data_IF_455209551733
#
_entry.id   IF_455209551733
#
_cell.length_a   1.000
_cell.length_b   1.000
_cell.length_c   1.000
_cell.angle_alpha   90.00
_cell.angle_beta   90.00
_cell.angle_gamma   90.00
#
_symmetry.space_group_name_H-M   'P 1'
#
loop_
_entity.id
_entity.type
_entity.pdbx_description
1 polymer ?
#
# COMPACT_ATOMS: atom_id res chain seq x y z
N UNK A 1 -27.92 -41.10 -19.95
CA UNK A 1 -26.63 -40.62 -20.02
C UNK A 1 -26.24 -39.37 -20.11
N UNK A 2 -26.40 -38.40 -19.01
CA UNK A 2 -25.85 -37.47 -18.49
C UNK A 2 -23.89 -37.49 -18.85
N UNK A 3 -23.98 -35.80 -19.69
CA UNK A 3 -22.79 -35.29 -19.06
C UNK A 3 -22.65 -33.89 -19.43
N UNK A 4 -23.56 -33.10 -18.43
CA UNK A 4 -23.29 -31.53 -17.72
C UNK A 4 -21.92 -31.63 -17.21
N UNK A 5 -20.64 -31.52 -17.50
CA UNK A 5 -19.35 -31.08 -16.77
C UNK A 5 -19.16 -29.82 -16.95
N UNK A 6 -19.96 -29.44 -15.63
CA UNK A 6 -19.38 -28.30 -14.52
C UNK A 6 -18.46 -27.43 -15.68
N UNK A 7 -19.01 -26.10 -15.33
CA UNK A 7 -18.09 -24.99 -15.65
C UNK A 7 -17.83 -24.80 -14.29
N UNK A 8 -16.23 -24.94 -13.87
CA UNK A 8 -16.21 -24.74 -12.55
C UNK A 8 -15.88 -22.77 -12.38
N UNK A 9 -16.31 -22.77 -11.29
CA UNK A 9 -16.92 -21.50 -10.43
C UNK A 9 -15.48 -20.76 -9.85
N UNK A 10 -14.62 -21.22 -10.66
CA UNK A 10 -13.31 -21.15 -9.65
C UNK A 10 -12.53 -20.60 -11.23
N UNK A 11 -12.26 -19.78 -12.23
CA UNK A 11 -11.81 -19.34 -13.32
C UNK A 11 -11.50 -17.77 -13.20
N UNK A 12 -10.95 -17.19 -12.27
CA UNK A 12 -10.79 -15.77 -11.63
C UNK A 12 -9.15 -15.67 -12.26
N UNK A 13 -8.51 -16.44 -13.19
CA UNK A 13 -6.58 -16.14 -13.44
C UNK A 13 -6.40 -16.53 -14.90
N UNK A 14 -7.15 -16.83 -16.23
CA UNK A 14 -7.07 -16.83 -17.43
C UNK A 14 -7.20 -15.61 -18.06
N UNK A 15 -6.83 -14.37 -17.34
CA UNK A 15 -6.25 -13.16 -18.64
C UNK A 15 -4.43 -13.62 -18.01
N UNK A 16 -3.18 -13.34 -19.26
CA UNK A 16 -2.06 -12.76 -18.80
C UNK A 16 -2.01 -11.64 -18.34
N UNK A 17 -2.13 -11.19 -17.09
CA UNK A 17 -1.73 -9.70 -16.63
C UNK A 17 -0.48 -9.07 -17.26
N UNK A 18 -0.78 -8.52 -18.34
CA UNK A 18 0.95 -7.82 -18.86
C UNK A 18 1.31 -7.15 -17.59
N UNK A 19 2.23 -7.32 -16.96
CA UNK A 19 3.13 -6.96 -15.68
C UNK A 19 2.91 -5.23 -16.32
N UNK A 20 2.43 -4.45 -14.81
CA UNK A 20 2.28 -3.13 -15.12
C UNK A 20 3.63 -2.49 -14.44
N UNK A 21 4.39 -3.05 -13.87
CA UNK A 21 6.12 -2.41 -13.47
C UNK A 21 6.72 -2.96 -13.66
N UNK A 22 8.03 -2.87 -13.81
CA UNK A 22 8.90 -3.75 -14.02
C UNK A 22 10.21 -3.20 -13.03
N UNK A 23 10.65 -4.19 -12.36
CA UNK A 23 11.88 -3.81 -11.21
C UNK A 23 13.03 -4.28 -12.01
N UNK A 24 14.38 -3.26 -11.87
CA UNK A 24 15.36 -3.81 -12.45
C UNK A 24 16.40 -3.55 -11.50
N UNK A 25 16.79 -4.63 -10.76
CA UNK A 25 17.77 -4.77 -9.63
C UNK A 25 18.92 -6.28 -9.23
N UNK A 26 19.48 -5.40 -7.78
CA UNK A 26 20.03 -6.94 -7.06
C UNK A 26 19.62 -7.82 -6.27
N UNK A 27 19.48 -9.09 -6.58
CA UNK A 27 18.78 -10.35 -6.25
C UNK A 27 18.85 -9.60 -4.33
N UNK A 28 19.80 -9.26 -3.93
CA UNK A 28 19.69 -9.37 -2.19
C UNK A 28 19.83 -7.64 -2.22
N UNK A 29 19.02 -6.68 -2.81
CA UNK A 29 18.85 -5.30 -2.63
C UNK A 29 17.54 -5.06 -1.58
N UNK A 30 17.40 -4.59 -0.49
CA UNK A 30 16.89 -4.12 0.90
C UNK A 30 16.02 -3.27 0.17
N UNK A 31 15.81 -2.29 -0.77
CA UNK A 31 15.11 -1.53 -1.42
C UNK A 31 14.16 -1.87 -2.12
N UNK A 32 14.94 -3.27 -2.98
CA UNK A 32 13.99 -3.89 -3.93
C UNK A 32 13.03 -4.56 -3.60
N UNK A 33 13.69 -5.69 -2.65
CA UNK A 33 12.80 -6.52 -1.35
C UNK A 33 11.75 -5.10 -0.95
N UNK A 34 11.27 -3.93 -0.59
CA UNK A 34 10.76 -3.18 -0.06
C UNK A 34 9.89 -2.63 -1.50
N UNK A 35 10.17 -2.68 -2.70
CA UNK A 35 9.75 -1.96 -3.54
C UNK A 35 8.67 -3.38 -3.73
N UNK A 36 9.13 -4.75 -3.84
CA UNK A 36 8.11 -5.93 -4.01
C UNK A 36 7.27 -5.99 -3.09
N UNK A 37 7.62 -5.97 -2.10
CA UNK A 37 6.73 -5.97 -1.23
C UNK A 37 5.19 -5.11 -0.88
N UNK A 38 5.59 -3.78 -1.15
CA UNK A 38 4.75 -2.86 -1.54
C UNK A 38 3.78 -2.94 -2.73
N UNK A 39 4.33 -3.50 -3.68
CA UNK A 39 3.51 -3.81 -4.86
C UNK A 39 2.63 -4.89 -4.69
N UNK A 40 3.33 -5.93 -4.08
CA UNK A 40 2.52 -7.07 -3.75
C UNK A 40 1.02 -6.95 -2.81
N UNK A 41 1.61 -5.93 -1.77
CA UNK A 41 0.34 -5.67 -0.55
C UNK A 41 -0.37 -4.76 -1.13
N UNK A 42 -0.10 -3.95 -2.29
CA UNK A 42 -1.06 -3.02 -2.96
C UNK A 42 -1.98 -3.95 -4.08
N UNK A 43 -1.84 -4.90 -4.42
CA UNK A 43 -2.44 -5.61 -5.40
C UNK A 43 -1.61 -5.67 -6.85
N UNK A 44 -0.41 -5.07 -7.30
CA UNK A 44 0.07 -4.39 -8.46
C UNK A 44 0.80 -5.24 -8.67
N UNK A 45 0.54 -5.80 -9.62
CA UNK A 45 1.54 -6.62 -10.77
C UNK A 45 2.82 -6.14 -11.22
N UNK A 46 3.96 -7.10 -10.76
CA UNK A 46 5.26 -6.25 -11.56
C UNK A 46 5.74 -7.92 -11.83
N UNK A 47 7.24 -7.10 -12.71
CA UNK A 47 8.08 -8.04 -13.14
C UNK A 47 8.95 -7.75 -11.80
N UNK A 48 9.91 -8.75 -11.70
CA UNK A 48 11.43 -8.49 -11.34
C UNK A 48 12.26 -8.92 -12.02
N UNK A 49 13.37 -8.28 -12.21
CA UNK A 49 14.07 -8.54 -13.55
C UNK A 49 15.64 -8.18 -13.11
N UNK A 50 16.78 -9.23 -12.27
CA UNK A 50 17.95 -9.14 -12.53
C UNK A 50 18.80 -8.30 -13.21
N UNK A 51 19.78 -7.59 -12.45
CA UNK A 51 20.63 -7.08 -13.59
C UNK A 51 21.46 -7.69 -14.45
N UNK A 52 21.59 -8.74 -14.24
CA UNK A 52 22.52 -9.44 -14.98
C UNK A 52 21.51 -10.07 -15.89
N UNK A 53 20.56 -10.01 -16.63
CA UNK A 53 19.69 -10.70 -17.01
C UNK A 53 20.03 -9.30 -18.13
N UNK A 54 20.96 -9.50 -18.95
CA UNK A 54 21.56 -8.31 -20.03
C UNK A 54 20.29 -7.78 -21.20
N UNK A 55 19.94 -9.20 -21.88
CA UNK A 55 18.89 -9.38 -23.08
C UNK A 55 17.64 -8.27 -22.32
N UNK A 56 17.02 -8.84 -21.39
CA UNK A 56 15.69 -8.38 -20.44
C UNK A 56 15.96 -6.92 -20.18
N UNK A 57 16.95 -6.59 -19.20
CA UNK A 57 17.51 -5.27 -19.22
C UNK A 57 17.48 -4.37 -20.19
N UNK A 58 18.23 -4.99 -21.59
CA UNK A 58 17.99 -4.39 -22.79
C UNK A 58 16.80 -4.11 -23.10
N UNK A 59 16.27 -4.56 -23.12
CA UNK A 59 15.09 -4.91 -23.64
C UNK A 59 14.02 -3.37 -22.88
N UNK A 60 14.61 -3.60 -22.15
CA UNK A 60 13.02 -2.68 -20.64
C UNK A 60 14.05 -1.24 -20.79
N UNK A 61 15.11 -0.92 -20.69
CA UNK A 61 16.02 0.42 -20.73
C UNK A 61 15.93 0.64 -21.85
N UNK A 62 15.70 0.45 -23.14
CA UNK A 62 15.77 0.97 -24.60
C UNK A 62 17.00 1.15 -25.10
N UNK A 63 18.32 0.06 -24.48
CA UNK A 63 19.51 0.17 -24.93
C UNK A 63 20.33 1.56 -23.96
N UNK A 64 19.68 1.96 -23.32
CA UNK A 64 19.84 2.79 -22.22
C UNK A 64 21.21 2.04 -20.85
N UNK A 65 22.32 2.71 -20.63
CA UNK A 65 23.33 1.71 -20.19
C UNK A 65 22.96 2.65 -18.57
N UNK A 66 21.90 2.22 -17.89
CA UNK A 66 22.13 2.51 -16.44
C UNK A 66 23.20 1.27 -15.13
N UNK A 67 23.95 1.93 -14.38
CA UNK A 67 24.92 1.30 -14.17
C UNK A 67 24.78 1.05 -12.98
N UNK A 68 25.05 0.14 -12.04
CA UNK A 68 24.50 -0.14 -10.75
C UNK A 68 24.44 0.67 -9.67
N UNK A 69 25.40 1.83 -9.72
CA UNK A 69 24.64 2.91 -9.01
C UNK A 69 23.26 3.72 -9.06
N UNK A 70 22.62 2.90 -10.17
CA UNK A 70 21.01 3.65 -10.45
C UNK A 70 20.33 2.66 -10.02
N UNK A 71 20.45 1.71 -9.42
CA UNK A 71 19.89 0.49 -8.88
C UNK A 71 18.64 0.66 -7.06
N UNK A 72 17.89 0.20 -7.38
CA UNK A 72 16.93 -0.36 -8.22
C UNK A 72 16.16 0.87 -9.09
N UNK A 73 15.57 0.49 -10.31
CA UNK A 73 15.04 0.64 -11.74
C UNK A 73 13.53 0.37 -11.38
N UNK A 74 12.48 1.38 -11.20
CA UNK A 74 11.32 1.24 -11.17
C UNK A 74 11.20 2.04 -12.83
N UNK A 75 10.54 0.93 -13.59
CA UNK A 75 9.87 1.25 -14.99
C UNK A 75 8.26 1.31 -14.78
N UNK A 76 7.27 2.25 -15.02
CA UNK A 76 6.00 2.61 -14.54
C UNK A 76 4.89 2.09 -15.91
N UNK A 77 3.57 2.11 -16.01
CA UNK A 77 2.86 1.56 -17.03
C UNK A 77 2.76 2.71 -17.74
N UNK A 78 3.18 3.84 -17.78
CA UNK A 78 3.10 4.53 -18.30
C UNK A 78 4.23 4.85 -19.17
N UNK A 79 5.76 3.94 -19.22
CA UNK A 79 6.80 3.89 -19.40
C UNK A 79 7.79 4.63 -18.98
N UNK A 80 7.50 5.36 -18.03
CA UNK A 80 8.60 6.70 -17.34
C UNK A 80 9.93 5.39 -16.33
N UNK A 81 10.45 6.15 -15.69
CA UNK A 81 11.61 5.24 -15.71
C UNK A 81 12.37 5.84 -14.23
N UNK A 82 12.48 5.06 -13.38
CA UNK A 82 12.69 5.78 -11.86
C UNK A 82 13.92 5.13 -11.40
N UNK A 83 15.16 5.76 -11.62
CA UNK A 83 16.16 5.09 -11.11
C UNK A 83 16.30 5.55 -9.77
N UNK A 84 16.54 4.80 -8.46
CA UNK A 84 17.13 4.70 -7.40
C UNK A 84 15.59 4.72 -6.58
N UNK A 85 15.23 4.13 -7.51
CA UNK A 85 13.37 4.02 -7.00
C UNK A 85 13.20 4.11 -5.47
N UNK A 86 12.20 5.03 -4.52
CA UNK A 86 11.60 4.49 -3.54
C UNK A 86 10.30 4.21 -3.65
N UNK A 87 9.84 3.77 -2.52
CA UNK A 87 8.47 3.03 -2.53
C UNK A 87 7.62 4.21 -2.93
N UNK A 88 7.64 5.79 -2.07
CA UNK A 88 7.26 6.67 -2.44
C UNK A 88 7.35 7.53 -3.49
N UNK A 89 8.38 7.17 -4.72
CA UNK A 89 8.44 7.36 -6.12
C UNK A 89 7.70 6.57 -6.56
N UNK A 90 7.38 5.30 -6.33
CA UNK A 90 6.66 4.43 -7.14
C UNK A 90 5.08 4.90 -6.85
N UNK A 91 4.89 4.53 -5.39
CA UNK A 91 3.24 4.72 -5.54
C UNK A 91 2.99 6.24 -6.01
N UNK A 92 3.75 7.82 -5.93
CA UNK A 92 3.86 8.93 -6.17
C UNK A 92 3.34 8.46 -8.10
N UNK A 93 3.64 7.77 -8.68
CA UNK A 93 3.86 7.58 -10.43
C UNK A 93 2.63 6.37 -10.61
N UNK A 94 2.73 5.48 -9.53
CA UNK A 94 1.26 4.41 -9.83
C UNK A 94 -0.47 5.78 -9.59
N UNK A 95 -0.23 6.81 -9.40
CA UNK A 95 -1.37 7.65 -8.48
C UNK A 95 -1.90 7.09 -7.16
N UNK A 96 -0.98 6.58 -6.28
CA UNK A 96 -1.86 5.60 -5.05
C UNK A 96 -1.65 6.82 -4.08
N UNK A 97 -0.64 8.08 -4.21
CA UNK A 97 -0.61 8.60 -3.22
C UNK A 97 -1.61 10.05 -3.72
N UNK A 98 -2.41 10.09 -2.28
CA UNK A 98 -3.43 11.38 -2.92
C UNK A 98 -3.19 12.60 -1.57
N UNK A 99 -3.40 13.84 -1.83
CA UNK A 99 -3.04 14.80 -0.77
C UNK A 99 -4.17 14.71 0.22
N UNK A 100 -4.29 15.00 1.26
CA UNK A 100 -5.11 15.59 2.36
C UNK A 100 -6.35 16.27 1.85
N UNK A 101 -7.44 15.45 1.96
CA UNK A 101 -8.51 16.04 1.50
C UNK A 101 -9.59 17.49 2.13
N UNK A 102 -8.58 17.21 3.40
CA UNK A 102 -9.58 18.53 4.34
C UNK A 102 -8.30 19.21 5.02
N UNK A 103 -8.53 20.25 5.62
CA UNK A 103 -7.64 21.50 6.14
C UNK A 103 -7.24 20.96 7.59
N UNK A 104 -8.23 20.29 8.37
CA UNK A 104 -8.34 19.78 9.58
C UNK A 104 -9.03 18.52 9.58
N UNK A 105 -8.81 17.78 10.68
CA UNK A 105 -9.78 16.06 10.51
C UNK A 105 -9.71 16.67 12.45
N UNK A 106 -10.69 15.45 12.75
CA UNK A 106 -11.38 15.54 13.91
C UNK A 106 -10.46 14.26 14.49
N UNK A 107 -9.84 13.57 13.71
CA UNK A 107 -9.45 12.60 14.57
C UNK A 107 -8.25 11.84 13.40
N UNK A 108 -7.25 11.65 13.41
CA UNK A 108 -6.16 11.19 12.81
C UNK A 108 -5.35 9.73 12.79
N UNK A 109 -5.16 9.05 12.34
CA UNK A 109 -4.72 7.64 12.74
C UNK A 109 -3.64 6.88 12.25
N UNK A 110 -2.28 6.66 12.51
CA UNK A 110 -1.30 6.40 12.49
C UNK A 110 -0.94 5.02 11.88
N UNK A 111 -1.03 4.09 11.22
CA UNK A 111 -1.53 3.07 10.70
C UNK A 111 -2.58 2.30 10.27
N UNK A 112 -2.19 1.53 9.29
CA UNK A 112 -4.18 0.89 8.74
C UNK A 112 -3.85 -0.72 8.92
N UNK A 113 -3.31 -0.86 9.91
CA UNK A 113 -3.63 -2.26 9.96
C UNK A 113 -5.50 -2.37 11.11
N UNK A 114 -5.59 -3.95 11.71
CA UNK A 114 -6.36 -3.85 11.91
C UNK A 114 -7.46 -3.07 12.81
N UNK A 115 -6.75 -2.63 13.64
CA UNK A 115 -6.69 -1.81 15.00
C UNK A 115 -7.05 -0.14 13.98
N UNK A 116 -5.89 0.32 13.36
CA UNK A 116 -6.43 1.87 12.62
C UNK A 116 -7.69 1.69 11.82
N UNK A 117 -7.44 0.61 11.24
CA UNK A 117 -8.85 0.37 9.89
C UNK A 117 -10.00 0.39 11.09
N UNK A 118 -10.12 -0.73 12.47
CA UNK A 118 -11.52 -0.74 13.30
C UNK A 118 -11.51 1.10 13.61
N UNK A 119 -10.81 1.34 14.23
CA UNK A 119 -10.86 2.87 14.69
C UNK A 119 -11.40 4.10 13.43
N UNK A 120 -10.80 3.91 12.22
CA UNK A 120 -11.11 4.34 10.94
C UNK A 120 -12.63 4.55 11.06
N UNK A 121 -13.44 2.97 10.57
CA UNK A 121 -14.68 2.89 10.83
C UNK A 121 -15.71 3.37 11.64
N UNK A 122 -15.04 3.19 12.88
CA UNK A 122 -15.74 3.68 14.26
C UNK A 122 -15.47 5.22 14.07
N UNK A 123 -14.64 6.02 13.90
CA UNK A 123 -14.65 7.72 13.79
C UNK A 123 -15.63 8.10 12.85
N UNK A 124 -15.34 7.26 11.70
CA UNK A 124 -16.22 7.98 10.32
C UNK A 124 -17.96 7.75 10.85
N UNK A 125 -17.89 6.38 11.24
CA UNK A 125 -19.26 6.54 11.21
C UNK A 125 -19.88 7.14 12.33
N UNK A 126 -19.36 7.31 13.24
CA UNK A 126 -20.43 8.76 14.15
C UNK A 126 -19.68 10.18 13.68
N UNK A 127 -19.32 10.19 12.51
CA UNK A 127 -19.48 11.67 11.79
C UNK A 127 -18.08 12.36 12.27
N UNK A 128 -17.32 11.86 12.77
CA UNK A 128 -15.98 12.38 12.90
C UNK A 128 -14.85 12.52 11.27
N UNK A 129 -14.65 13.55 11.06
CA UNK A 129 -13.96 13.68 9.79
C UNK A 129 -12.78 13.24 10.21
N UNK A 130 -12.58 11.77 9.42
CA UNK A 130 -11.63 10.38 9.77
C UNK A 130 -10.44 10.24 8.84
N UNK A 131 -9.13 10.65 9.15
CA UNK A 131 -7.67 10.39 8.17
C UNK A 131 -7.31 8.99 8.72
N UNK A 132 -7.00 7.58 7.96
CA UNK A 132 -5.95 7.34 8.41
C UNK A 132 -4.29 7.29 7.39
N UNK A 133 -3.68 7.24 7.93
CA UNK A 133 -2.21 7.50 7.49
C UNK A 133 -1.39 5.95 7.23
N UNK A 134 -1.25 5.18 6.22
CA UNK A 134 -0.52 3.78 6.04
C UNK A 134 0.96 4.15 5.31
N UNK A 135 1.69 3.49 5.79
CA UNK A 135 3.56 3.42 5.55
C UNK A 135 3.40 3.19 3.68
N UNK A 136 2.65 1.48 4.14
CA UNK A 136 2.80 0.74 3.09
C UNK A 136 1.57 0.35 2.21
N UNK A 137 0.95 -0.59 3.44
CA UNK A 137 -0.28 -1.04 2.50
C UNK A 137 -1.31 -1.06 3.69
N UNK A 138 -2.65 -1.34 3.36
CA UNK A 138 -3.93 -1.08 4.84
C UNK A 138 -3.97 -2.91 4.71
N UNK A 139 -4.11 -3.28 6.12
CA UNK A 139 -3.92 -4.22 6.38
C UNK A 139 -2.81 -4.92 7.60
N UNK A 140 -1.55 -3.99 7.90
CA UNK A 140 -0.43 -4.18 8.16
C UNK A 140 -0.10 -5.10 8.21
N UNK A 141 0.37 -5.80 9.46
CA UNK A 141 1.11 -7.08 9.32
C UNK A 141 0.26 -8.11 9.27
N UNK A 142 -1.34 -7.72 9.53
CA UNK A 142 -2.01 -8.83 9.08
C UNK A 142 -2.40 -9.07 7.88
N UNK A 143 -2.40 -8.19 7.11
CA UNK A 143 -2.45 -8.21 5.31
C UNK A 143 -1.71 -9.29 4.57
N UNK A 144 -0.43 -9.73 5.17
CA UNK A 144 -0.05 -10.86 5.06
C UNK A 144 0.24 -12.23 5.35
N UNK A 145 -1.48 -12.02 6.39
CA UNK A 145 -1.49 -13.85 7.02
C UNK A 145 -2.33 -14.19 5.39
N UNK A 146 -2.23 -15.44 5.50
CA UNK A 146 -2.89 -16.43 4.53
C UNK A 146 -4.16 -16.73 5.19
N UNK A 147 -4.55 -16.66 6.06
CA UNK A 147 -5.86 -17.13 6.93
C UNK A 147 -5.81 -16.85 8.63
N UNK A 148 -6.71 -16.07 9.06
CA UNK A 148 -7.07 -15.81 10.09
C UNK A 148 -8.21 -16.30 11.31
N UNK A 149 -8.22 -17.36 11.45
CA UNK A 149 -9.11 -17.94 12.59
C UNK A 149 -9.68 -17.56 13.71
N UNK A 150 -8.97 -16.83 13.92
CA UNK A 150 -9.44 -15.93 15.52
C UNK A 150 -9.82 -14.55 15.37
N UNK A 151 -10.96 -14.03 14.26
CA UNK A 151 -11.27 -12.91 14.15
C UNK A 151 -12.76 -12.74 13.86
N UNK A 152 -12.94 -12.23 14.84
CA UNK A 152 -14.86 -12.47 15.48
C UNK A 152 -15.39 -12.16 14.21
N UNK A 153 -16.61 -12.79 13.89
CA UNK A 153 -17.54 -12.53 12.41
C UNK A 153 -17.49 -13.26 11.55
N UNK A 154 -16.18 -14.25 11.72
CA UNK A 154 -15.69 -14.80 10.47
C UNK A 154 -15.52 -16.39 10.80
N UNK A 155 -16.32 -17.43 11.20
CA UNK A 155 -16.22 -18.57 11.59
C UNK A 155 -15.75 -19.47 11.20
N UNK A 156 -15.50 -19.32 9.66
CA UNK A 156 -14.50 -20.39 8.58
C UNK A 156 -12.82 -19.29 8.48
N UNK A 157 -12.79 -18.34 9.14
CA UNK A 157 -11.44 -17.58 9.18
C UNK A 157 -11.98 -16.73 7.95
N UNK A 158 -10.54 -15.90 7.73
CA UNK A 158 -10.55 -14.75 7.12
C UNK A 158 -8.74 -14.74 5.86
N UNK A 159 -8.65 -14.44 4.91
CA UNK A 159 -7.69 -14.08 4.73
C UNK A 159 -6.87 -12.52 4.67
N UNK A 160 -5.68 -12.46 5.15
CA UNK A 160 -5.26 -10.63 5.85
C UNK A 160 -5.83 -9.49 4.99
N UNK A 161 -5.32 -10.25 3.57
CA UNK A 161 -5.81 -9.21 2.53
C UNK A 161 -6.69 -8.88 2.17
N UNK A 162 -7.96 -9.98 2.31
CA UNK A 162 -9.24 -9.96 2.28
C UNK A 162 -10.07 -8.88 3.12
N UNK A 163 -9.68 -9.52 4.68
CA UNK A 163 -9.79 -8.41 5.72
C UNK A 163 -9.46 -6.90 5.65
N UNK A 164 -8.00 -6.45 5.33
CA UNK A 164 -7.73 -5.61 4.87
C UNK A 164 -8.62 -4.60 3.86
N UNK A 165 -8.81 -5.57 2.72
CA UNK A 165 -9.88 -5.10 1.28
C UNK A 165 -10.99 -4.58 1.99
N UNK A 166 -11.65 -5.53 2.71
CA UNK A 166 -13.10 -5.12 3.32
C UNK A 166 -12.72 -3.74 4.11
N UNK A 167 -12.10 -3.96 5.02
CA UNK A 167 -11.90 -2.76 6.32
C UNK A 167 -11.28 -1.63 5.50
N UNK A 168 -11.24 -1.91 4.85
CA UNK A 168 -10.40 -0.19 3.67
C UNK A 168 -11.82 0.04 3.09
N UNK A 169 -12.66 -0.89 2.46
CA UNK A 169 -13.71 -0.05 1.74
C UNK A 169 -14.49 0.16 2.94
N UNK A 170 -14.98 -0.52 3.63
CA UNK A 170 -15.77 -0.19 4.86
C UNK A 170 -15.67 1.45 5.48
N UNK A 171 -14.43 1.78 5.51
CA UNK A 171 -14.11 2.99 6.05
C UNK A 171 -14.10 3.75 5.27
N UNK A 172 -13.88 4.03 3.70
CA UNK A 172 -13.77 4.83 3.18
C UNK A 172 -15.21 5.04 2.76
N UNK A 173 -16.64 3.78 2.41
CA UNK A 173 -17.91 4.00 2.67
C UNK A 173 -18.61 4.80 3.70
N UNK A 174 -18.02 4.87 4.50
CA UNK A 174 -18.09 5.93 6.45
C UNK A 174 -17.96 7.05 5.73
N UNK A 175 -16.79 7.67 5.24
CA UNK A 175 -15.89 9.32 4.69
C UNK A 175 -14.77 9.43 5.43
N UNK A 176 -13.95 7.97 5.68
CA UNK A 176 -13.02 7.93 6.18
C UNK A 176 -12.04 7.82 4.69
N UNK A 177 -10.75 9.27 5.25
CA UNK A 177 -10.02 9.09 4.35
C UNK A 177 -8.75 8.06 4.32
N UNK A 178 -8.23 7.32 3.61
CA UNK A 178 -7.29 6.72 4.03
C UNK A 178 -6.12 7.12 2.88
N UNK A 179 -4.73 7.42 3.27
CA UNK A 179 -3.66 8.27 2.93
C UNK A 179 -2.40 6.64 2.52
N UNK A 180 -2.07 6.35 1.70
CA UNK A 180 -1.00 5.15 1.26
C UNK A 180 -0.17 6.21 1.04
N UNK A 181 1.28 5.19 1.29
CA UNK A 181 2.62 4.82 1.23
C UNK A 181 3.26 6.64 1.25
N UNK A 182 2.55 6.74 2.81
CA UNK A 182 3.37 8.01 3.83
C UNK A 182 3.22 7.68 4.96
N UNK A 183 4.95 7.45 4.89
CA UNK A 183 5.38 6.84 6.29
C UNK A 183 5.28 8.17 7.41
N UNK A 184 4.83 8.08 8.76
CA UNK A 184 4.41 9.63 9.37
C UNK A 184 6.21 9.56 9.67
N UNK A 185 6.94 10.87 10.01
CA UNK A 185 7.80 11.36 10.39
C UNK A 185 7.86 12.23 11.65
N UNK A 186 6.81 12.65 11.99
CA UNK A 186 6.59 13.16 13.44
C UNK A 186 5.24 13.76 13.26
N UNK A 187 4.81 13.73 15.27
CA UNK A 187 3.61 14.22 15.69
C UNK A 187 4.06 15.09 16.16
N UNK A 188 3.48 16.25 16.42
CA UNK A 188 3.59 17.46 17.71
C UNK A 188 2.01 18.39 18.10
N UNK A 189 2.11 18.93 18.75
CA UNK A 189 1.26 19.50 19.79
C UNK A 189 0.49 20.68 18.46
N UNK A 190 -0.24 21.06 18.24
CA UNK A 190 -0.69 22.42 17.57
C UNK A 190 -1.44 23.43 17.91
N UNK A 191 -1.46 24.16 18.62
CA UNK A 191 -2.61 24.95 19.51
C UNK A 191 -3.25 23.79 20.58
N UNK A 192 -4.56 23.34 19.72
CA UNK A 192 -5.43 22.58 20.99
C UNK A 192 -5.41 21.23 19.94
N UNK A 193 -4.64 20.74 19.11
CA UNK A 193 -4.54 19.34 18.52
C UNK A 193 -3.56 19.29 17.97
N UNK A 194 -2.99 18.75 16.63
CA UNK A 194 -2.03 18.09 16.65
C UNK A 194 -1.34 18.29 15.14
N UNK A 195 -0.34 18.20 15.04
CA UNK A 195 0.20 18.21 13.42
C UNK A 195 1.04 16.80 13.21
N UNK A 196 0.75 16.40 12.18
CA UNK A 196 1.13 14.98 11.82
C UNK A 196 2.23 15.48 10.61
N UNK A 197 3.55 14.91 10.03
CA UNK A 197 4.04 15.34 9.24
C UNK A 197 4.59 14.10 8.66
N UNK A 198 4.44 13.71 7.83
CA UNK A 198 4.87 12.69 6.36
C UNK A 198 5.77 12.67 5.97
N UNK A 199 6.42 11.65 5.20
CA UNK A 199 7.69 11.79 4.73
C UNK A 199 7.75 12.57 3.16
N UNK A 200 6.80 12.78 2.34
CA UNK A 200 6.42 13.69 1.25
C UNK A 200 6.65 15.28 1.73
N UNK A 201 6.62 15.25 3.18
CA UNK A 201 6.36 17.01 3.19
C UNK A 201 5.21 17.68 3.54
N UNK A 202 3.71 16.28 3.40
CA UNK A 202 2.31 16.48 3.96
C UNK A 202 2.19 16.68 5.12
N UNK A 203 1.40 18.08 5.57
CA UNK A 203 1.08 17.67 6.59
C UNK A 203 -0.66 17.86 7.01
N UNK A 204 -0.86 16.82 8.14
CA UNK A 204 -2.58 16.32 8.30
C UNK A 204 -2.49 17.11 9.87
N UNK A 205 -3.22 17.91 9.67
CA UNK A 205 -3.99 18.94 11.15
C UNK A 205 -4.97 17.72 11.67
N UNK A 206 -4.78 17.97 12.87
CA UNK A 206 -6.29 16.88 13.82
C UNK A 206 -6.44 17.64 15.03
N UNK A 207 -7.95 17.20 15.44
CA UNK A 207 -7.98 17.97 17.08
C UNK A 207 -7.78 16.29 18.14
N UNK A 208 -7.65 15.32 17.64
CA UNK A 208 -7.45 13.87 18.17
C UNK A 208 -6.29 13.41 17.40
N UNK A 209 -5.56 12.01 17.64
CA UNK A 209 -4.98 11.03 17.08
C UNK A 209 -4.95 9.82 17.85
N UNK A 210 -4.32 8.82 17.19
CA UNK A 210 -4.08 7.25 17.81
C UNK A 210 -2.76 6.75 17.24
N UNK A 211 -2.18 6.12 17.69
CA UNK A 211 -1.01 5.30 17.12
C UNK A 211 -1.47 4.17 17.42
N UNK A 212 -1.82 3.56 16.12
CA UNK A 212 -2.08 2.03 15.65
C UNK A 212 -0.63 1.01 15.10
N UNK A 213 0.54 1.96 14.68
CA UNK A 213 1.37 1.86 14.01
C UNK A 213 2.01 0.38 14.82
N UNK A 214 2.56 -0.65 14.15
CA UNK A 214 3.23 -1.63 14.57
C UNK A 214 4.97 -1.18 14.95
N UNK A 215 5.55 -0.55 14.30
CA UNK A 215 6.66 0.47 14.28
C UNK A 215 6.55 1.14 16.06
N UNK A 216 7.92 1.09 16.73
CA UNK A 216 7.62 2.49 18.05
C UNK A 216 7.16 3.60 17.56
N UNK A 217 6.61 4.27 17.95
CA UNK A 217 6.18 5.60 18.90
C UNK A 217 7.01 6.57 18.66
N UNK A 218 7.21 7.42 17.31
CA UNK A 218 8.27 8.88 17.42
C UNK A 218 8.26 9.28 18.68
#
# INVERSE_FOLDING_TARGET
>A
MSDLTSASMFDYDARPVTPQVAIVGLRASSVGYQLRDFLSRNGVPYEWVEIDDTERVHTLLDGSDLGPDHLPICILPDGSRLPIATVEAVATGLGLVSLPELAEYDLAIVGAGPAGLAAAVYGASEGLRTVAVEAVAPGGQAGTTSMIENYLGFPQGISGGELATRATAQARRFGAEVLLARPLVDIARDGLGYLTRLSDGAEVRSRGWSWTSSVNEP
#
